data_IF_160140652703
#
_entry.id   IF_160140652703
#
_cell.length_a   1.000
_cell.length_b   1.000
_cell.length_c   1.000
_cell.angle_alpha   90.00
_cell.angle_beta   90.00
_cell.angle_gamma   90.00
#
_symmetry.space_group_name_H-M   'P 1'
#
loop_
_entity.id
_entity.type
_entity.pdbx_description
1 polymer ?
#
# COMPACT_ATOMS: atom_id res chain seq x y z
N UNK A 1 29.05 -14.67 -20.36
CA UNK A 1 28.13 -14.58 -21.30
C UNK A 1 27.58 -13.48 -20.98
N UNK A 2 27.77 -11.98 -21.27
CA UNK A 2 27.23 -10.71 -20.74
C UNK A 2 25.79 -10.49 -21.00
N UNK A 3 25.21 -10.19 -19.80
CA UNK A 3 23.47 -10.37 -19.26
C UNK A 3 22.99 -9.07 -20.39
N UNK A 4 22.09 -9.59 -21.51
CA UNK A 4 21.81 -8.25 -22.28
C UNK A 4 21.21 -7.17 -20.86
N UNK A 5 21.66 -5.56 -21.16
CA UNK A 5 20.31 -4.54 -20.70
C UNK A 5 19.00 -4.60 -21.21
N UNK A 6 18.50 -5.19 -20.23
CA UNK A 6 17.18 -4.39 -20.73
C UNK A 6 17.01 -3.02 -21.05
N UNK A 7 15.96 -2.16 -22.27
CA UNK A 7 16.05 -1.00 -22.60
C UNK A 7 15.31 -0.60 -21.73
N UNK A 8 14.50 -1.35 -20.70
CA UNK A 8 13.18 -0.37 -19.69
C UNK A 8 14.24 -0.21 -18.37
N UNK A 9 13.92 0.99 -17.41
CA UNK A 9 14.24 1.28 -16.33
C UNK A 9 13.89 0.62 -15.02
N UNK A 10 14.79 0.08 -14.54
CA UNK A 10 13.99 -0.68 -13.57
C UNK A 10 13.31 -0.01 -12.30
N UNK A 11 11.86 -0.66 -11.95
CA UNK A 11 11.13 0.55 -11.23
C UNK A 11 11.35 0.15 -9.75
N UNK A 12 11.39 0.56 -8.71
CA UNK A 12 11.53 0.41 -7.37
C UNK A 12 10.14 0.91 -6.50
N UNK A 13 9.22 0.71 -6.03
CA UNK A 13 8.54 1.51 -5.07
C UNK A 13 9.48 1.40 -3.73
N UNK A 14 9.41 2.57 -2.94
CA UNK A 14 10.26 2.67 -1.61
C UNK A 14 9.24 3.28 -0.67
N UNK A 15 9.41 2.31 0.79
CA UNK A 15 8.44 3.66 1.51
C UNK A 15 9.57 3.91 2.63
N UNK A 16 9.53 5.69 2.98
CA UNK A 16 10.39 5.70 3.97
C UNK A 16 9.66 6.61 5.11
N UNK A 17 10.23 6.32 6.22
CA UNK A 17 9.99 6.68 7.36
C UNK A 17 11.06 7.66 8.13
N UNK A 18 11.05 8.64 8.76
CA UNK A 18 11.73 9.53 8.89
C UNK A 18 13.20 9.47 8.09
N UNK A 19 13.37 10.07 6.60
CA UNK A 19 14.35 10.30 6.20
C UNK A 19 14.97 8.91 5.48
N UNK A 20 14.28 7.78 6.28
CA UNK A 20 15.30 6.08 6.06
C UNK A 20 14.54 5.25 4.86
N UNK A 21 14.49 4.57 4.49
CA UNK A 21 14.14 3.71 3.36
C UNK A 21 13.86 1.91 4.11
N UNK A 22 12.96 1.97 4.54
CA UNK A 22 12.04 1.16 5.08
C UNK A 22 11.54 0.02 4.64
N UNK A 23 10.86 -0.26 3.42
CA UNK A 23 10.49 -1.22 2.64
C UNK A 23 10.78 -0.85 1.55
N UNK A 24 10.65 -1.83 0.33
CA UNK A 24 10.31 -1.83 -0.90
C UNK A 24 10.25 -2.44 -1.41
N UNK A 25 9.20 -2.82 -3.06
CA UNK A 25 8.56 -3.44 -3.81
C UNK A 25 9.95 -2.94 -5.33
N UNK A 26 9.93 -4.74 -6.10
CA UNK A 26 10.73 -3.95 -7.24
C UNK A 26 9.31 -4.21 -7.96
N UNK A 27 9.36 -3.77 -9.28
CA UNK A 27 8.57 -3.79 -10.17
C UNK A 27 9.32 -3.84 -11.78
N UNK A 28 8.60 -4.80 -12.55
CA UNK A 28 8.93 -5.60 -13.91
C UNK A 28 8.10 -4.24 -14.39
N UNK A 29 8.85 -3.34 -15.17
CA UNK A 29 8.28 -2.61 -16.72
C UNK A 29 7.35 -3.08 -17.09
N UNK A 30 7.20 -4.15 -17.60
CA UNK A 30 6.84 -4.75 -18.91
C UNK A 30 5.44 -5.25 -18.09
N UNK A 31 5.32 -5.26 -16.71
CA UNK A 31 4.10 -5.27 -16.28
C UNK A 31 3.23 -4.66 -16.54
N UNK A 32 3.38 -3.30 -16.28
CA UNK A 32 2.96 -1.90 -15.80
C UNK A 32 2.69 -0.87 -17.25
N UNK A 33 3.58 -1.53 -18.74
CA UNK A 33 3.42 -0.96 -19.86
C UNK A 33 2.25 -0.68 -20.37
N UNK A 34 2.21 0.16 -20.68
CA UNK A 34 1.39 0.68 -21.64
C UNK A 34 1.66 0.15 -22.90
N UNK A 35 0.61 -0.06 -23.95
CA UNK A 35 0.80 0.10 -25.61
C UNK A 35 -0.52 0.20 -26.07
N UNK A 36 -0.42 0.65 -27.54
CA UNK A 36 -1.91 0.36 -28.35
C UNK A 36 -1.89 -0.88 -28.78
N UNK A 37 -1.34 -1.74 -29.21
CA UNK A 37 -0.81 -2.89 -29.49
C UNK A 37 -0.78 -3.94 -27.85
N UNK A 38 -2.06 -4.69 -28.14
CA UNK A 38 -2.51 -5.58 -27.21
C UNK A 38 -1.30 -6.50 -26.48
N UNK A 39 -0.46 -7.21 -27.31
CA UNK A 39 0.53 -7.77 -27.36
C UNK A 39 1.71 -7.65 -26.59
N UNK A 40 1.72 -6.20 -26.56
CA UNK A 40 2.79 -5.49 -25.82
C UNK A 40 2.35 -4.78 -24.56
N UNK A 41 1.09 -4.99 -24.38
CA UNK A 41 0.64 -4.40 -22.63
C UNK A 41 0.53 -5.36 -21.45
N UNK A 42 1.75 -4.85 -20.59
CA UNK A 42 1.87 -5.44 -19.88
C UNK A 42 0.19 -5.85 -18.64
N UNK A 43 0.19 -7.07 -17.92
CA UNK A 43 -0.48 -8.05 -17.64
C UNK A 43 -1.44 -7.29 -16.45
N UNK A 44 -0.42 -6.00 -15.33
CA UNK A 44 -0.97 -5.07 -14.55
C UNK A 44 -0.95 -3.75 -14.75
N UNK A 45 -0.40 -3.07 -16.03
CA UNK A 45 -1.19 -2.10 -16.41
C UNK A 45 -2.42 -1.50 -16.06
N UNK A 46 -2.60 -0.13 -15.61
CA UNK A 46 -3.69 0.08 -15.36
C UNK A 46 -4.94 -0.41 -14.03
N UNK A 47 -4.09 -1.18 -13.44
CA UNK A 47 -4.86 -2.07 -12.36
C UNK A 47 -4.82 -2.07 -11.08
N UNK A 48 -5.33 -1.93 -9.96
CA UNK A 48 -4.84 -1.90 -8.96
C UNK A 48 -4.49 -3.46 -8.42
N UNK A 49 -2.98 -3.41 -8.14
CA UNK A 49 -2.35 -4.83 -7.10
C UNK A 49 -2.00 -4.52 -6.07
N UNK A 50 -1.93 -5.50 -5.37
CA UNK A 50 -1.36 -5.39 -4.12
C UNK A 50 -0.06 -6.00 -4.19
N UNK A 51 0.67 -5.12 -3.80
CA UNK A 51 2.42 -5.36 -3.16
C UNK A 51 2.40 -5.25 -1.44
N UNK A 52 3.74 -6.73 -1.52
CA UNK A 52 3.98 -7.06 -0.24
C UNK A 52 5.55 -6.38 -0.20
N UNK A 53 5.45 -5.17 0.37
CA UNK A 53 7.07 -4.70 1.02
C UNK A 53 7.98 -5.83 1.17
N UNK A 54 9.26 -5.56 1.27
CA UNK A 54 10.44 -6.56 1.66
C UNK A 54 11.44 -5.56 1.83
N UNK A 55 11.90 -5.78 3.41
CA UNK A 55 13.04 -5.04 3.61
C UNK A 55 13.98 -4.66 3.25
N UNK A 56 14.63 -3.61 3.17
CA UNK A 56 15.95 -3.53 2.22
C UNK A 56 17.29 -4.46 3.29
N UNK A 57 18.00 -4.99 2.54
CA UNK A 57 19.41 -5.87 2.88
C UNK A 57 20.01 -4.87 3.34
N UNK A 58 20.08 -5.02 4.78
CA UNK A 58 21.26 -4.32 5.72
C UNK A 58 22.09 -5.74 5.86
N UNK A 59 23.39 -5.28 5.74
CA UNK A 59 24.65 -6.39 6.50
C UNK A 59 24.70 -6.76 7.04
N UNK A 60 23.95 -7.08 7.98
CA UNK A 60 24.33 -7.70 9.26
C UNK A 60 23.49 -8.95 9.73
N UNK A 61 22.85 -8.80 8.67
CA UNK A 61 21.53 -10.23 9.39
C UNK A 61 20.70 -11.31 8.18
N UNK A 62 20.54 -12.19 8.06
CA UNK A 62 19.58 -12.87 6.82
C UNK A 62 18.39 -12.93 7.98
N UNK A 63 17.52 -11.88 7.64
CA UNK A 63 16.15 -11.81 8.01
C UNK A 63 15.32 -12.46 7.50
N UNK A 64 14.36 -13.32 7.98
CA UNK A 64 13.64 -14.55 7.37
C UNK A 64 12.25 -13.40 7.16
N UNK A 65 12.13 -13.28 5.59
CA UNK A 65 11.76 -12.22 4.51
C UNK A 65 9.75 -11.73 5.25
N UNK A 66 9.79 -11.33 6.44
CA UNK A 66 9.04 -10.63 7.07
C UNK A 66 8.50 -9.15 6.48
N UNK A 67 7.20 -9.76 5.45
CA UNK A 67 6.23 -8.44 4.64
C UNK A 67 6.23 -7.77 5.97
N UNK A 68 6.73 -6.52 6.12
CA UNK A 68 6.50 -4.89 6.69
C UNK A 68 5.70 -4.37 6.55
N UNK A 69 5.18 -4.48 4.96
CA UNK A 69 3.81 -3.71 4.77
C UNK A 69 3.05 -3.92 3.97
N UNK A 70 2.01 -3.91 3.77
CA UNK A 70 0.58 -4.34 2.61
C UNK A 70 0.53 -3.06 1.84
N UNK A 71 1.04 -2.82 0.53
CA UNK A 71 0.35 -1.61 -0.03
C UNK A 71 -0.75 -1.75 -1.49
N UNK A 72 -1.34 -1.39 -1.73
CA UNK A 72 -2.20 -1.15 -2.74
C UNK A 72 -2.46 -0.06 -3.82
N UNK A 73 -1.69 -0.30 -4.91
CA UNK A 73 -1.29 0.57 -6.26
C UNK A 73 -1.91 0.34 -7.33
N UNK A 74 -2.04 1.35 -7.85
CA UNK A 74 -2.42 1.54 -9.61
C UNK A 74 -1.16 2.41 -10.50
N UNK A 75 -1.05 1.64 -11.05
CA UNK A 75 0.82 1.71 -11.88
C UNK A 75 0.10 1.57 -13.60
N UNK A 76 0.94 2.95 -13.97
CA UNK A 76 0.88 2.85 -15.45
C UNK A 76 2.30 3.35 -16.07
N UNK A 77 3.44 2.86 -16.94
CA UNK A 77 4.22 3.73 -17.73
C UNK A 77 3.73 3.53 -19.33
N UNK A 78 3.76 4.56 -19.73
CA UNK A 78 3.36 4.64 -20.97
C UNK A 78 4.28 6.30 -21.66
N UNK A 79 3.56 6.61 -22.66
CA UNK A 79 3.71 8.02 -22.96
C UNK A 79 2.77 9.02 -22.70
N UNK A 80 3.14 10.33 -22.00
CA UNK A 80 2.33 11.19 -21.69
C UNK A 80 0.63 11.27 -22.70
N UNK A 81 0.89 11.59 -24.12
CA UNK A 81 0.29 11.58 -25.40
C UNK A 81 -1.21 10.81 -24.85
N UNK A 82 -0.99 9.58 -24.23
CA UNK A 82 -1.50 8.63 -23.95
C UNK A 82 -2.17 8.25 -22.29
N UNK A 83 -1.90 9.58 -22.00
CA UNK A 83 -2.38 9.59 -20.64
C UNK A 83 -3.62 9.43 -19.97
N UNK A 84 -4.39 10.20 -20.89
CA UNK A 84 -6.12 10.13 -20.86
C UNK A 84 -6.70 8.51 -21.10
N UNK A 85 -6.12 7.53 -21.96
CA UNK A 85 -6.73 6.43 -21.28
C UNK A 85 -6.10 5.73 -20.12
N UNK A 86 -5.49 6.38 -19.06
CA UNK A 86 -5.24 5.90 -17.84
C UNK A 86 -6.37 5.81 -16.94
N UNK A 87 -6.16 7.42 -17.00
CA UNK A 87 -7.90 7.92 -16.36
C UNK A 87 -9.49 7.06 -16.74
N UNK A 88 -9.78 6.88 -17.63
CA UNK A 88 -10.76 5.78 -17.68
C UNK A 88 -10.44 4.50 -17.38
N UNK A 89 -9.58 4.74 -16.38
CA UNK A 89 -9.51 2.95 -16.05
C UNK A 89 -9.24 2.83 -14.35
N UNK A 90 -9.15 4.61 -13.89
CA UNK A 90 -9.06 4.59 -12.09
C UNK A 90 -9.90 3.32 -11.91
N UNK A 91 -10.13 3.12 -10.70
CA UNK A 91 -10.71 2.51 -9.80
C UNK A 91 -12.26 3.60 -9.91
N UNK A 92 -13.63 2.75 -9.31
CA UNK A 92 -14.66 3.61 -9.40
C UNK A 92 -14.22 4.67 -7.77
N UNK A 93 -15.12 5.30 -7.92
CA UNK A 93 -15.30 6.48 -6.43
C UNK A 93 -13.86 7.87 -6.94
N UNK A 94 -12.86 7.07 -7.98
CA UNK A 94 -12.20 8.75 -8.11
C UNK A 94 -12.67 9.56 -8.88
N UNK A 95 -12.16 10.81 -9.22
CA UNK A 95 -12.73 11.75 -9.85
C UNK A 95 -11.71 11.60 -10.91
N UNK A 96 -12.06 11.76 -12.06
CA UNK A 96 -11.28 12.18 -13.29
C UNK A 96 -10.55 13.93 -13.12
N UNK A 97 -9.12 13.97 -13.21
CA UNK A 97 -9.27 15.76 -13.09
C UNK A 97 -9.54 16.24 -14.37
N UNK A 98 -10.00 16.96 -14.27
CA UNK A 98 -11.02 18.12 -15.23
C UNK A 98 -9.33 18.84 -16.60
N UNK A 99 -8.27 18.97 -15.88
CA UNK A 99 -7.06 19.05 -16.43
C UNK A 99 -5.95 18.59 -16.75
N UNK A 100 -5.70 18.00 -17.70
CA UNK A 100 -3.96 17.52 -17.81
C UNK A 100 -2.63 18.19 -17.47
N UNK A 101 -2.89 19.19 -16.41
CA UNK A 101 -2.18 20.41 -16.76
C UNK A 101 -0.91 20.14 -15.68
N UNK A 102 0.24 19.68 -15.88
CA UNK A 102 2.09 19.25 -15.32
C UNK A 102 1.58 19.90 -13.68
N UNK A 103 0.19 20.25 -12.97
CA UNK A 103 0.61 20.28 -11.98
C UNK A 103 -0.68 19.00 -11.18
N UNK A 104 -0.15 18.05 -11.41
CA UNK A 104 -1.06 16.53 -10.80
C UNK A 104 -0.47 16.54 -9.86
N UNK A 105 -1.01 16.76 -8.24
CA UNK A 105 -0.50 16.68 -6.87
C UNK A 105 -1.45 15.53 -6.33
N UNK A 106 -2.00 15.42 -6.76
CA UNK A 106 -3.28 14.30 -6.58
C UNK A 106 -4.56 14.00 -6.67
N UNK A 107 -5.38 12.61 -7.10
CA UNK A 107 -6.60 12.54 -7.33
C UNK A 107 -7.22 12.35 -6.13
N UNK A 108 -8.45 12.59 -6.30
CA UNK A 108 -9.37 12.24 -5.06
C UNK A 108 -10.42 11.36 -5.32
N UNK A 109 -10.44 10.89 -4.15
CA UNK A 109 -11.47 9.67 -3.91
C UNK A 109 -13.02 10.40 -3.25
N UNK A 110 -14.35 10.77 -4.12
CA UNK A 110 -14.94 11.02 -3.38
C UNK A 110 -16.57 9.86 -2.86
N UNK A 111 -16.03 9.39 -3.27
CA UNK A 111 -17.34 7.68 -2.11
C UNK A 111 -16.54 7.42 -0.89
N UNK A 112 -18.04 7.86 -0.33
CA UNK A 112 -18.75 7.33 1.27
C UNK A 112 -18.90 6.21 1.58
N UNK A 113 -18.28 5.36 1.99
CA UNK A 113 -18.82 4.04 2.58
C UNK A 113 -18.80 3.99 3.95
N UNK A 114 -19.83 3.78 4.37
CA UNK A 114 -20.39 3.70 5.95
C UNK A 114 -19.85 2.25 6.63
N UNK A 115 -19.43 2.00 7.25
CA UNK A 115 -18.99 0.83 8.38
C UNK A 115 -19.41 0.99 9.87
N UNK A 116 -19.83 -0.20 10.20
CA UNK A 116 -20.05 -0.45 11.48
C UNK A 116 -18.87 -1.07 12.00
N UNK A 117 -18.11 -0.96 12.94
CA UNK A 117 -17.36 -1.39 13.55
C UNK A 117 -18.17 -2.21 14.68
N UNK A 118 -18.09 -3.63 14.86
CA UNK A 118 -18.89 -4.22 16.03
C UNK A 118 -17.94 -5.19 16.74
N UNK A 119 -17.68 -4.53 18.05
CA UNK A 119 -16.73 -5.32 18.57
C UNK A 119 -17.01 -6.12 20.04
N UNK A 120 -17.24 -7.61 19.90
CA UNK A 120 -17.37 -8.30 21.28
C UNK A 120 -16.67 -9.00 21.97
N UNK A 121 -16.67 -8.53 22.94
CA UNK A 121 -15.29 -8.11 23.89
C UNK A 121 -16.19 -9.42 25.11
N UNK A 122 -15.76 -10.38 25.56
CA UNK A 122 -16.55 -11.71 26.64
C UNK A 122 -16.00 -11.47 27.81
N UNK A 123 -14.57 -12.13 27.77
CA UNK A 123 -13.96 -12.13 28.72
C UNK A 123 -12.50 -11.73 28.64
N UNK A 124 -11.00 -11.38 29.23
CA UNK A 124 -9.87 -12.05 29.71
C UNK A 124 -9.95 -13.07 30.98
N UNK A 125 -9.08 -13.44 30.53
CA UNK A 125 -8.90 -14.72 31.49
C UNK A 125 -7.13 -15.08 31.93
N UNK A 126 -6.46 -15.50 32.87
CA UNK A 126 -5.46 -15.35 33.47
C UNK A 126 -4.47 -13.95 33.29
N UNK A 127 -5.27 -12.99 33.59
CA UNK A 127 -4.40 -11.85 33.58
C UNK A 127 -3.18 -11.78 34.52
N UNK A 128 -1.51 -10.96 34.41
CA UNK A 128 -0.84 -10.88 35.30
C UNK A 128 -1.19 -9.96 36.21
N UNK A 129 -1.17 -10.10 37.24
CA UNK A 129 -1.34 -9.23 38.42
C UNK A 129 -0.58 -7.87 38.35
N UNK A 130 -0.51 -7.03 38.49
CA UNK A 130 -0.38 -5.72 38.03
C UNK A 130 0.78 -5.04 39.29
N UNK A 131 0.11 -5.41 40.61
CA UNK A 131 0.53 -4.59 42.03
C UNK A 131 0.85 -5.82 42.83
N UNK A 132 1.36 -6.07 43.68
CA UNK A 132 2.21 -6.80 44.77
C UNK A 132 1.12 -7.61 45.79
N UNK A 133 -0.60 -6.65 45.67
CA UNK A 133 -1.49 -7.43 46.11
C UNK A 133 -2.03 -8.72 45.67
N UNK A 134 -1.65 -8.83 44.03
CA UNK A 134 -1.92 -10.12 43.38
C UNK A 134 -3.54 -9.61 42.91
N UNK A 135 -3.52 -8.73 42.44
CA UNK A 135 -4.99 -7.95 41.65
C UNK A 135 -4.78 -6.82 40.80
N UNK A 136 -5.31 -7.00 39.52
CA UNK A 136 -5.51 -6.18 38.63
C UNK A 136 -6.58 -5.81 38.40
N UNK A 137 -6.83 -4.37 37.74
CA UNK A 137 -8.50 -3.59 37.45
C UNK A 137 -7.91 -3.87 36.02
N UNK A 138 -8.38 -4.74 35.15
CA UNK A 138 -8.25 -4.89 33.61
C UNK A 138 -9.34 -3.98 32.97
N UNK A 139 -8.88 -3.16 31.98
CA UNK A 139 -10.09 -2.07 31.28
C UNK A 139 -9.33 -2.96 29.97
N UNK A 140 -10.15 -2.97 28.86
CA UNK A 140 -9.96 -2.74 27.17
C UNK A 140 -10.37 -1.32 27.04
N UNK A 141 -9.31 -0.91 25.71
CA UNK A 141 -9.35 0.08 25.23
C UNK A 141 -9.13 -0.46 23.46
N UNK A 142 -10.59 0.01 22.56
CA UNK A 142 -10.66 -0.25 21.62
C UNK A 142 -10.29 0.94 20.51
N UNK A 143 -9.11 1.06 19.75
CA UNK A 143 -9.15 2.34 18.56
C UNK A 143 -9.09 2.29 17.28
N UNK A 144 -9.44 2.53 16.65
CA UNK A 144 -10.19 2.56 15.30
C UNK A 144 -10.46 4.03 14.49
N UNK A 145 -9.12 4.54 13.91
CA UNK A 145 -8.74 5.34 13.08
C UNK A 145 -8.65 6.24 14.95
N UNK A 146 -9.19 7.56 14.52
CA UNK A 146 -8.65 8.63 15.35
C UNK A 146 -10.05 8.55 16.20
N UNK A 147 -10.80 7.86 16.60
CA UNK A 147 -11.88 7.32 18.02
C UNK A 147 -11.09 6.01 18.54
N UNK A 148 -11.22 6.49 19.81
CA UNK A 148 -10.77 5.53 21.00
C UNK A 148 -12.13 5.05 21.85
N UNK A 149 -12.54 3.76 21.90
CA UNK A 149 -13.58 3.58 23.37
C UNK A 149 -12.63 3.44 24.77
N UNK A 150 -12.81 3.13 25.68
CA UNK A 150 -12.68 2.26 26.63
C UNK A 150 -13.41 1.59 27.38
N UNK A 151 -13.65 0.26 27.76
CA UNK A 151 -14.60 0.21 29.00
C UNK A 151 -14.67 0.59 30.53
N UNK A 152 -15.94 0.85 31.30
CA UNK A 152 -15.04 1.41 32.70
C UNK A 152 -14.62 0.42 33.43
#
# INVERSE_FOLDING_TARGET
MKKIQPALPDIFLWMICDNKRVAYARLAPEDILYSICQSDKGKNYGKVQTLFLKTPRTSEKPLKSSTNAKVQVFLWLGVEDQEQQIWKQLPTGYDVPPSLTNDLKYIRYNERSYYELRCHCYKARSLFASDESGLSDPYLSITVGNETQSTP
#
